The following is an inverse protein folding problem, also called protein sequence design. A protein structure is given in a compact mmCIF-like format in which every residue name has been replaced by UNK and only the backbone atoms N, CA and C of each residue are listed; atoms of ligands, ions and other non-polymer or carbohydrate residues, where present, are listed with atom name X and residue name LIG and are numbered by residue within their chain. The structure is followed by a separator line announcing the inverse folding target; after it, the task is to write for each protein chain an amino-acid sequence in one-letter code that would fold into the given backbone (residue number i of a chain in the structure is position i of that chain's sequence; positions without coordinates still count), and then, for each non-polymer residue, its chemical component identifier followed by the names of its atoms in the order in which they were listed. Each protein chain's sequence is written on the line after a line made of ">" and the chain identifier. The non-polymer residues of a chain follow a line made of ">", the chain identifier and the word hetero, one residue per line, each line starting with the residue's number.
data_IF_325809659537
#
_entry.id   IF_325809659537
#
_cell.length_a   1.000
_cell.length_b   1.000
_cell.length_c   1.000
_cell.angle_alpha   90.00
_cell.angle_beta   90.00
_cell.angle_gamma   90.00
#
_symmetry.space_group_name_H-M   'P 1'
#
loop_
_entity.id
_entity.type
_entity.pdbx_description
1 polymer ?
#
# COMPACT_ATOMS: atom_id res chain seq x y z
N UNK A 1 36.33 13.21 16.07
CA UNK A 1 36.26 13.27 14.93
C UNK A 1 34.80 14.22 14.59
N UNK A 2 34.85 15.40 14.04
CA UNK A 2 33.55 16.06 13.34
C UNK A 2 32.63 15.45 12.73
N UNK A 3 31.18 15.64 12.49
CA UNK A 3 30.39 14.41 11.60
C UNK A 3 31.14 14.96 10.23
N UNK A 4 30.86 13.82 9.16
CA UNK A 4 31.02 14.24 7.92
C UNK A 4 30.34 15.22 7.36
N UNK A 5 30.67 15.79 6.49
CA UNK A 5 29.81 17.03 6.09
C UNK A 5 28.72 16.65 5.08
N UNK A 6 27.75 16.72 4.91
CA UNK A 6 26.80 16.00 3.45
C UNK A 6 27.40 16.75 2.22
N UNK A 7 27.65 18.02 2.60
CA UNK A 7 27.93 18.70 1.49
C UNK A 7 29.39 18.01 0.73
N UNK A 8 29.72 17.32 1.67
CA UNK A 8 31.28 16.65 0.59
C UNK A 8 31.26 15.44 0.04
N UNK A 9 30.11 15.21 -0.11
CA UNK A 9 29.13 13.79 -0.89
C UNK A 9 28.78 14.49 -2.11
N UNK A 10 28.95 13.54 -3.01
CA UNK A 10 27.93 13.28 -4.46
C UNK A 10 26.51 13.85 -4.45
N UNK A 11 26.12 13.14 -3.69
CA UNK A 11 24.65 13.25 -3.43
C UNK A 11 24.07 12.68 -1.74
N UNK A 12 23.02 12.23 -1.12
CA UNK A 12 22.77 12.24 0.14
C UNK A 12 22.60 10.78 0.05
N UNK A 13 22.57 9.97 -0.73
CA UNK A 13 22.77 8.89 -0.74
C UNK A 13 23.63 8.16 -0.58
N UNK A 14 24.91 8.76 -1.02
CA UNK A 14 26.13 8.33 -0.85
C UNK A 14 26.75 8.92 0.65
N UNK A 15 26.47 9.64 1.07
CA UNK A 15 26.31 10.44 2.53
C UNK A 15 25.79 9.35 3.45
N UNK A 16 25.15 8.63 3.19
CA UNK A 16 23.86 7.67 4.27
C UNK A 16 24.17 6.44 3.82
N UNK A 17 25.39 5.95 2.59
CA UNK A 17 26.38 4.80 2.87
C UNK A 17 27.29 5.04 3.20
N UNK A 18 28.16 6.40 3.48
CA UNK A 18 29.33 6.69 3.94
C UNK A 18 29.24 6.76 5.53
N UNK A 19 28.14 7.24 6.08
CA UNK A 19 27.44 7.23 7.60
C UNK A 19 27.28 5.61 7.75
N UNK A 20 26.66 5.28 7.03
CA UNK A 20 26.16 3.17 7.34
C UNK A 20 27.57 2.65 7.63
N UNK A 21 28.55 2.96 6.68
CA UNK A 21 29.94 2.04 6.68
C UNK A 21 30.71 2.66 7.70
N UNK A 22 30.46 3.23 8.08
CA UNK A 22 31.62 4.40 9.14
C UNK A 22 30.48 3.93 10.64
N UNK A 23 29.99 3.73 10.64
CA UNK A 23 28.75 3.16 11.92
C UNK A 23 29.50 1.34 12.17
N UNK A 24 29.43 0.77 10.71
CA UNK A 24 30.00 -0.62 10.91
C UNK A 24 31.78 -0.96 10.75
N UNK A 25 32.57 0.26 10.81
CA UNK A 25 33.68 0.11 11.01
C UNK A 25 34.55 -0.12 11.96
N UNK A 26 35.70 -0.35 12.26
CA UNK A 26 36.37 -1.09 13.70
C UNK A 26 36.01 -0.22 14.93
N UNK A 27 36.30 1.29 14.64
CA UNK A 27 36.19 2.31 15.34
C UNK A 27 35.04 3.02 15.54
N UNK A 28 33.78 2.26 14.94
CA UNK A 28 32.63 2.56 14.57
C UNK A 28 31.68 1.88 15.80
N UNK A 29 30.28 2.01 15.37
CA UNK A 29 29.27 1.84 16.48
C UNK A 29 29.17 0.35 17.00
N UNK A 30 29.72 0.05 18.81
CA UNK A 30 29.16 -1.38 18.61
C UNK A 30 28.65 -2.45 18.43
N UNK A 31 26.92 -1.26 18.55
CA UNK A 31 26.07 -2.08 18.09
C UNK A 31 26.05 -2.29 16.70
N UNK A 32 25.68 -1.33 15.75
CA UNK A 32 25.75 -1.68 14.73
C UNK A 32 26.82 -2.59 14.22
N UNK A 33 28.25 -2.74 14.22
CA UNK A 33 28.73 -3.70 13.97
C UNK A 33 29.09 -5.18 14.73
N UNK A 34 28.08 -4.96 15.40
CA UNK A 34 27.13 -6.81 15.89
C UNK A 34 26.45 -7.24 14.84
N UNK A 35 25.69 -6.40 14.00
CA UNK A 35 24.29 -6.76 13.47
C UNK A 35 24.57 -7.43 11.94
N UNK A 36 23.51 -8.58 11.77
CA UNK A 36 23.65 -9.46 10.96
C UNK A 36 22.38 -9.48 10.53
N UNK A 37 21.83 -9.87 9.27
CA UNK A 37 20.62 -9.71 8.40
C UNK A 37 19.71 -10.79 9.38
N UNK A 38 19.88 -11.34 10.03
CA UNK A 38 18.83 -11.77 10.91
C UNK A 38 18.56 -11.47 12.35
N UNK A 39 19.35 -10.67 12.62
CA UNK A 39 19.56 -9.79 13.96
C UNK A 39 18.88 -8.19 13.76
N UNK A 40 18.61 -8.06 11.63
CA UNK A 40 18.09 -7.16 11.56
C UNK A 40 16.42 -7.18 11.51
N UNK A 41 15.95 -8.80 11.16
CA UNK A 41 14.82 -8.68 10.16
C UNK A 41 13.44 -8.56 11.83
N UNK A 42 13.46 -8.44 12.60
CA UNK A 42 12.49 -7.76 13.19
C UNK A 42 12.21 -6.40 13.19
N UNK A 43 13.63 -5.42 13.08
CA UNK A 43 13.62 -4.10 12.62
C UNK A 43 12.83 -3.78 10.97
N UNK A 44 13.29 -4.22 10.46
CA UNK A 44 12.64 -4.55 9.33
C UNK A 44 11.52 -4.84 8.42
N UNK A 45 10.87 -5.36 9.80
CA UNK A 45 9.20 -5.47 9.93
C UNK A 45 8.52 -4.90 10.57
N UNK A 46 9.32 -4.39 11.44
CA UNK A 46 8.94 -2.69 12.18
C UNK A 46 9.00 -1.72 11.84
N UNK A 47 9.87 -1.09 10.96
CA UNK A 47 10.17 0.25 10.09
C UNK A 47 8.69 -0.51 8.51
N UNK A 48 8.56 -1.18 8.29
CA UNK A 48 7.87 -1.72 7.02
C UNK A 48 6.18 -1.69 7.39
N UNK A 49 6.20 -1.97 8.97
CA UNK A 49 4.72 -1.60 9.42
C UNK A 49 4.57 -0.43 10.16
N UNK A 50 5.82 0.66 10.27
CA UNK A 50 5.69 1.72 10.86
C UNK A 50 5.37 3.10 9.55
N UNK A 51 5.84 2.29 8.70
CA UNK A 51 5.80 3.01 7.06
C UNK A 51 4.02 3.16 6.73
N UNK A 52 3.73 1.38 7.32
CA UNK A 52 2.65 1.50 6.74
C UNK A 52 1.15 2.53 7.70
N UNK A 53 1.67 2.59 9.05
CA UNK A 53 0.66 3.65 10.01
C UNK A 53 1.02 5.02 9.57
N UNK A 54 2.17 5.36 9.35
CA UNK A 54 2.40 6.76 8.32
C UNK A 54 1.57 6.60 7.03
N UNK A 55 1.86 5.85 6.59
CA UNK A 55 0.13 6.34 5.23
C UNK A 55 -0.89 6.40 5.79
N UNK A 56 -0.97 5.37 6.61
CA UNK A 56 -2.67 5.72 6.94
C UNK A 56 -2.53 6.57 7.73
N UNK A 57 -1.90 7.10 8.73
CA UNK A 57 -1.77 8.29 9.09
C UNK A 57 -2.07 9.63 8.54
N UNK A 58 -1.57 9.88 7.20
CA UNK A 58 -1.14 10.64 5.69
C UNK A 58 -0.28 12.40 6.30
N UNK A 59 0.49 12.02 7.01
CA UNK A 59 1.58 12.96 7.48
C UNK A 59 2.77 12.83 6.62
N UNK A 60 2.99 13.47 5.69
CA UNK A 60 4.26 13.48 4.80
C UNK A 60 5.37 13.10 5.58
N UNK A 61 5.38 14.38 6.28
CA UNK A 61 6.95 14.52 7.15
C UNK A 61 7.00 13.08 8.06
N UNK A 62 5.87 12.56 8.45
CA UNK A 62 6.39 10.93 9.17
C UNK A 62 6.22 9.98 8.08
N UNK A 63 5.37 10.36 7.17
CA UNK A 63 6.51 8.90 5.99
C UNK A 63 7.00 9.01 5.31
N UNK A 64 8.20 10.28 5.60
CA UNK A 64 9.47 10.78 5.14
C UNK A 64 10.18 10.53 5.59
N UNK A 65 10.22 9.78 7.08
CA UNK A 65 10.91 9.73 8.43
C UNK A 65 11.05 8.28 8.07
N UNK A 66 9.25 7.39 7.92
CA UNK A 66 9.43 6.18 8.08
C UNK A 66 9.83 5.39 6.64
N UNK A 67 10.16 6.11 6.15
CA UNK A 67 10.46 5.41 4.70
C UNK A 67 11.73 5.96 4.59
N UNK A 68 12.45 7.01 5.53
CA UNK A 68 13.89 7.10 5.34
C UNK A 68 14.66 5.77 6.35
N UNK A 69 13.94 5.34 7.78
CA UNK A 69 14.56 4.42 8.22
C UNK A 69 14.18 3.21 7.74
N UNK A 70 13.31 3.19 6.80
CA UNK A 70 13.14 1.36 5.60
C UNK A 70 14.54 1.72 4.86
N UNK A 71 14.60 2.86 4.36
CA UNK A 71 16.06 3.01 3.27
C UNK A 71 16.96 2.98 4.03
N UNK A 72 17.16 3.19 5.32
CA UNK A 72 18.40 2.53 6.18
C UNK A 72 18.17 1.37 6.20
N UNK A 73 17.58 0.36 6.66
CA UNK A 73 17.84 -0.75 6.68
C UNK A 73 18.04 -1.82 5.35
N UNK A 74 17.47 -0.79 4.09
CA UNK A 74 17.93 -1.63 2.80
C UNK A 74 19.70 -1.11 2.75
N UNK A 75 19.88 0.00 3.38
CA UNK A 75 21.67 0.36 3.09
C UNK A 75 22.38 -0.04 3.82
N UNK A 76 22.08 -0.57 5.48
CA UNK A 76 22.73 -1.89 6.42
C UNK A 76 22.98 -3.17 6.00
N UNK A 77 21.77 -3.74 5.28
CA UNK A 77 21.92 -4.85 4.81
C UNK A 77 22.87 -4.63 3.68
N UNK A 78 22.90 -3.55 2.72
CA UNK A 78 23.73 -3.93 1.92
C UNK A 78 25.13 -3.44 1.99
N UNK A 79 25.84 -3.01 3.10
CA UNK A 79 26.76 -3.11 3.99
C UNK A 79 27.03 -4.11 4.37
N UNK A 80 26.43 -5.12 5.08
CA UNK A 80 26.80 -6.49 5.33
C UNK A 80 26.85 -7.40 4.54
N UNK A 81 26.17 -7.14 3.35
CA UNK A 81 26.28 -7.88 2.48
C UNK A 81 27.84 -7.68 1.61
N UNK A 82 28.12 -6.38 1.65
CA UNK A 82 29.47 -5.88 0.96
C UNK A 82 30.61 -6.03 1.64
N UNK A 83 30.57 -6.12 2.68
CA UNK A 83 31.32 -6.48 4.23
C UNK A 83 31.61 -8.19 3.61
N UNK A 84 31.12 -8.92 3.53
CA UNK A 84 31.26 -10.11 3.09
C UNK A 84 31.66 -10.37 1.64
N UNK A 85 31.51 -9.65 0.66
CA UNK A 85 32.10 -9.86 -0.91
C UNK A 85 30.91 -10.16 -1.89
N UNK A 86 29.46 -10.31 -1.32
CA UNK A 86 27.90 -10.97 -1.55
C UNK A 86 27.75 -10.36 -2.53
N UNK A 87 27.39 -8.82 -2.30
CA UNK A 87 26.24 -8.00 -3.47
C UNK A 87 26.50 -6.52 -2.80
N UNK A 88 26.72 -5.30 -3.56
CA UNK A 88 26.71 -4.42 -3.18
C UNK A 88 24.94 -3.57 -3.00
N UNK A 89 24.96 -2.35 -2.72
CA UNK A 89 23.52 -1.65 -2.83
C UNK A 89 23.56 -1.05 -4.32
N UNK A 90 24.43 -0.71 -5.25
CA UNK A 90 24.15 -0.53 -6.68
C UNK A 90 23.95 -2.46 -7.25
N UNK A 91 24.32 -3.55 -6.91
CA UNK A 91 24.08 -4.22 -7.33
C UNK A 91 22.36 -4.61 -7.29
N UNK A 92 21.37 -4.71 -6.08
CA UNK A 92 20.40 -4.47 -5.52
C UNK A 92 19.34 -3.12 -6.57
N UNK A 93 20.01 -1.80 -6.87
CA UNK A 93 19.90 -1.12 -7.90
C UNK A 93 19.23 -1.39 -9.10
N UNK A 94 20.44 -1.57 -9.30
CA UNK A 94 20.65 -2.41 -10.97
C UNK A 94 19.47 -3.44 -11.38
N UNK A 95 19.44 -4.26 -9.89
CA UNK A 95 18.55 -5.96 -10.60
C UNK A 95 16.80 -5.19 -10.29
N UNK A 96 17.04 -4.28 -9.42
CA UNK A 96 15.34 -4.22 -9.80
C UNK A 96 15.32 -2.86 -10.68
N UNK A 97 15.98 -1.77 -11.32
CA UNK A 97 15.93 -1.66 -12.59
C UNK A 97 16.17 -1.95 -13.94
N UNK A 98 16.78 -2.98 -13.99
CA UNK A 98 16.50 -4.11 -14.66
C UNK A 98 15.47 -4.73 -15.17
N UNK A 99 14.94 -4.87 -13.91
CA UNK A 99 13.64 -6.00 -13.70
C UNK A 99 12.77 -5.44 -14.13
N UNK A 100 12.70 -3.64 -13.61
CA UNK A 100 11.58 -2.71 -13.90
C UNK A 100 11.54 -2.15 -15.30
N UNK A 101 12.34 -2.12 -16.02
CA UNK A 101 12.65 -1.67 -17.50
C UNK A 101 11.88 -3.10 -18.50
N UNK A 102 12.58 -4.28 -17.85
CA UNK A 102 12.44 -5.87 -18.87
C UNK A 102 10.26 -5.64 -18.69
N UNK A 103 10.32 -5.10 -17.38
CA UNK A 103 8.39 -5.62 -17.02
C UNK A 103 7.29 -4.53 -17.49
N UNK A 104 7.94 -3.41 -18.08
CA UNK A 104 7.43 -2.22 -18.60
C UNK A 104 7.88 -2.04 -19.96
N UNK A 105 7.93 -3.30 -20.68
CA UNK A 105 7.90 -2.41 -22.46
C UNK A 105 7.29 -1.25 -23.37
N UNK A 106 6.38 -1.10 -22.73
CA UNK A 106 5.23 -0.27 -23.12
C UNK A 106 5.89 1.45 -22.82
N UNK A 107 6.54 1.66 -21.92
CA UNK A 107 7.74 2.49 -21.13
C UNK A 107 8.78 2.73 -22.12
N UNK A 108 9.78 1.55 -22.30
CA UNK A 108 10.91 1.82 -22.55
C UNK A 108 11.21 1.21 -23.83
N UNK A 109 10.64 1.17 -24.81
CA UNK A 109 10.21 0.52 -26.21
C UNK A 109 8.98 0.67 -27.00
N UNK A 110 8.28 2.05 -26.60
CA UNK A 110 7.03 2.54 -26.94
C UNK A 110 6.55 2.24 -28.10
N UNK A 111 7.49 1.61 -29.28
CA UNK A 111 7.44 1.53 -30.73
C UNK A 111 6.80 -0.07 -30.67
N UNK A 112 7.29 -0.82 -30.15
CA UNK A 112 7.22 -2.27 -30.13
C UNK A 112 5.80 -3.07 -28.78
N UNK A 113 5.38 -2.18 -27.89
CA UNK A 113 4.66 -2.40 -26.76
C UNK A 113 3.65 -1.34 -26.66
N UNK A 114 2.26 -1.33 -26.99
CA UNK A 114 1.49 -0.18 -26.63
C UNK A 114 0.33 -0.90 -25.60
N UNK A 115 -0.50 -0.58 -24.27
CA UNK A 115 -1.25 -1.10 -24.03
C UNK A 115 -2.15 -0.19 -24.16
N UNK A 116 -3.31 -0.74 -23.74
CA UNK A 116 -4.76 0.64 -23.83
C UNK A 116 -5.14 0.70 -22.61
N UNK A 117 -4.91 -0.51 -21.71
CA UNK A 117 -5.67 -0.06 -19.92
C UNK A 117 -4.26 -0.55 -18.89
N UNK A 118 -4.82 -0.05 -17.70
CA UNK A 118 -4.25 -0.37 -16.60
C UNK A 118 -3.99 -1.76 -16.51
N UNK A 119 -5.14 -2.65 -16.50
CA UNK A 119 -5.63 -4.20 -16.29
C UNK A 119 -4.26 -5.32 -17.64
N UNK A 120 -4.46 -4.55 -18.62
CA UNK A 120 -3.23 -5.12 -19.98
C UNK A 120 -1.91 -5.22 -19.36
N UNK A 121 -1.46 -3.90 -18.68
CA UNK A 121 -0.37 -3.86 -18.09
C UNK A 121 -0.39 -4.69 -17.11
N UNK A 122 -0.94 -4.87 -15.74
CA UNK A 122 -0.88 -5.95 -15.06
C UNK A 122 -0.66 -7.61 -15.45
N UNK A 123 -1.64 -7.87 -16.50
CA UNK A 123 -1.04 -9.34 -17.19
C UNK A 123 0.03 -9.20 -17.40
N UNK A 124 0.66 -8.43 -18.66
CA UNK A 124 1.62 -8.38 -19.29
C UNK A 124 2.66 -8.63 -17.56
N UNK A 125 2.85 -7.95 -16.29
CA UNK A 125 4.09 -8.07 -16.02
C UNK A 125 3.56 -9.13 -14.78
N UNK A 126 2.59 -10.24 -14.66
CA UNK A 126 2.52 -11.20 -14.22
C UNK A 126 3.14 -12.56 -15.09
N UNK A 127 3.17 -12.43 -16.30
CA UNK A 127 3.40 -12.79 -17.56
C UNK A 127 4.66 -12.95 -17.31
N UNK A 128 5.43 -11.84 -17.25
CA UNK A 128 6.87 -11.45 -17.49
C UNK A 128 7.77 -12.33 -15.96
N UNK A 129 7.22 -12.06 -15.13
CA UNK A 129 7.40 -12.91 -13.73
C UNK A 129 7.67 -14.15 -13.68
N UNK A 130 6.39 -15.07 -14.44
CA UNK A 130 6.76 -16.03 -14.69
C UNK A 130 7.39 -16.54 -15.77
N UNK A 131 7.90 -16.09 -16.91
CA UNK A 131 8.76 -16.32 -17.76
C UNK A 131 10.71 -16.16 -16.94
N UNK A 132 10.43 -14.87 -16.12
CA UNK A 132 11.65 -14.92 -15.30
C UNK A 132 11.73 -15.91 -14.48
N UNK A 133 11.21 -16.50 -13.70
CA UNK A 133 11.14 -17.32 -12.65
C UNK A 133 11.28 -18.88 -13.62
N UNK A 134 11.47 -19.17 -14.44
CA UNK A 134 11.70 -20.27 -15.46
C UNK A 134 12.85 -20.11 -15.85
N UNK A 135 13.56 -18.82 -15.99
CA UNK A 135 14.68 -18.71 -16.90
C UNK A 135 15.66 -18.63 -15.52
N UNK A 136 15.40 -18.52 -14.45
CA UNK A 136 16.71 -18.25 -13.06
C UNK A 136 16.77 -19.95 -12.63
N UNK A 137 15.58 -20.12 -12.81
CA UNK A 137 15.82 -22.03 -12.15
C UNK A 137 16.80 -23.21 -13.23
N UNK A 138 17.39 -22.30 -14.03
CA UNK A 138 17.77 -23.29 -15.56
C UNK A 138 19.81 -22.42 -15.19
N UNK A 139 19.71 -21.12 -14.74
CA UNK A 139 21.41 -21.17 -14.01
C UNK A 139 21.90 -21.57 -12.52
N UNK A 140 21.32 -22.05 -11.61
CA UNK A 140 21.52 -22.55 -10.22
C UNK A 140 22.00 -23.38 -10.29
N UNK A 141 23.48 -23.50 -9.65
CA UNK A 141 23.59 -24.99 -9.23
C UNK A 141 23.70 -25.61 -8.10
N UNK A 142 22.18 -25.44 -7.79
CA UNK A 142 21.51 -25.63 -6.48
C UNK A 142 20.57 -27.34 -7.04
N UNK A 143 20.94 -28.54 -6.01
CA UNK A 143 20.80 -29.70 -6.48
C UNK A 143 19.29 -30.17 -6.42
N UNK A 144 18.72 -30.72 -7.92
CA UNK A 144 18.01 -31.57 -8.34
C UNK A 144 17.01 -32.23 -7.14
N UNK A 145 15.89 -32.19 -7.38
CA UNK A 145 14.96 -32.50 -6.07
C UNK A 145 14.19 -31.61 -4.93
N UNK A 146 12.93 -30.83 -5.52
CA UNK A 146 11.56 -31.31 -5.31
C UNK A 146 10.93 -30.69 -5.84
N UNK A 147 10.17 -31.50 -6.79
CA UNK A 147 8.59 -30.64 -7.50
C UNK A 147 8.65 -29.69 -7.63
N UNK A 148 8.38 -28.61 -7.99
CA UNK A 148 8.05 -27.34 -8.00
C UNK A 148 6.31 -27.44 -7.55
N UNK A 149 6.43 -27.20 -6.02
CA UNK A 149 4.70 -27.46 -5.64
C UNK A 149 4.31 -26.34 -6.23
N UNK A 150 2.97 -25.96 -7.27
CA UNK A 150 2.20 -24.70 -7.13
C UNK A 150 2.31 -23.96 -5.93
N UNK A 151 2.17 -23.99 -5.17
CA UNK A 151 2.70 -22.91 -3.61
C UNK A 151 4.14 -22.74 -3.49
N UNK A 152 5.41 -23.10 -4.65
CA UNK A 152 6.64 -22.48 -4.01
C UNK A 152 7.17 -21.10 -4.79
N UNK A 153 7.12 -20.70 -3.71
CA UNK A 153 8.28 -19.12 -3.59
C UNK A 153 6.80 -18.20 -2.54
N UNK A 154 5.92 -18.81 -1.77
CA UNK A 154 5.45 -17.68 -0.61
C UNK A 154 6.38 -17.78 -0.02
N UNK A 155 6.58 -16.84 0.81
CA UNK A 155 8.01 -16.73 1.98
C UNK A 155 7.15 -17.00 3.19
N UNK A 156 7.54 -17.94 3.99
CA UNK A 156 7.05 -18.30 5.16
C UNK A 156 7.05 -17.02 6.11
N UNK A 157 7.69 -16.36 5.76
CA UNK A 157 7.82 -15.08 6.69
C UNK A 157 6.80 -13.84 6.36
N UNK A 158 5.56 -14.42 5.43
CA UNK A 158 4.90 -13.84 5.61
C UNK A 158 3.53 -13.43 6.87
N UNK A 159 3.07 -12.36 7.04
CA UNK A 159 1.98 -12.61 8.14
C UNK A 159 0.97 -13.07 7.69
N UNK A 160 0.38 -13.96 8.60
CA UNK A 160 -1.01 -15.48 8.18
C UNK A 160 -1.54 -15.28 7.42
N UNK A 161 -2.51 -13.68 7.20
CA UNK A 161 -3.41 -13.26 6.29
C UNK A 161 -2.80 -13.07 4.64
N UNK A 162 -1.75 -12.61 4.42
CA UNK A 162 -0.97 -12.08 3.49
C UNK A 162 -0.76 -13.37 2.69
N UNK A 163 0.13 -14.31 3.94
CA UNK A 163 0.46 -15.56 3.07
C UNK A 163 -0.90 -16.42 2.91
N UNK A 164 -1.93 -16.67 3.50
CA UNK A 164 -3.39 -17.47 2.93
C UNK A 164 -3.54 -16.57 1.50
N UNK A 165 -3.61 -15.30 1.58
CA UNK A 165 -3.74 -14.50 0.57
C UNK A 165 -2.92 -15.32 -0.74
N UNK A 166 -1.74 -14.78 -0.51
CA UNK A 166 -0.86 -15.25 -2.10
C UNK A 166 -1.11 -17.04 -2.28
N UNK A 167 -0.89 -17.78 -0.92
CA UNK A 167 -1.37 -19.86 -1.39
C UNK A 167 -2.24 -19.40 -2.27
N UNK A 168 -3.81 -18.99 -2.03
CA UNK A 168 -4.79 -18.39 -2.35
C UNK A 168 -4.83 -18.33 -4.06
N UNK A 169 -4.28 -16.88 -4.55
CA UNK A 169 -4.05 -16.38 -5.46
C UNK A 169 -2.65 -17.44 -6.84
N UNK A 170 -2.30 -18.07 -5.37
CA UNK A 170 -1.51 -19.18 -6.70
C UNK A 170 -2.15 -20.46 -7.31
N UNK A 171 -2.66 -20.97 -6.02
CA UNK A 171 -3.54 -22.11 -6.04
C UNK A 171 -4.92 -21.91 -7.42
N UNK A 172 -5.38 -20.82 -7.14
CA UNK A 172 -5.98 -19.94 -8.86
C UNK A 172 -5.76 -19.89 -9.76
N UNK A 173 -4.17 -19.55 -9.93
CA UNK A 173 -3.57 -19.82 -11.06
C UNK A 173 -3.11 -21.00 -11.62
N UNK A 174 -3.40 -21.84 -10.80
CA UNK A 174 -3.27 -23.33 -11.23
C UNK A 174 -4.51 -23.81 -11.44
N UNK A 175 -5.61 -23.47 -11.36
CA UNK A 175 -7.01 -23.41 -11.95
C UNK A 175 -7.30 -24.15 -10.66
N UNK A 176 -7.09 -24.32 -9.38
CA UNK A 176 -7.62 -24.65 -7.91
C UNK A 176 -8.50 -22.92 -7.55
N UNK A 177 -9.85 -22.59 -8.14
CA UNK A 177 -10.60 -21.74 -7.73
C UNK A 177 -12.37 -21.84 -7.70
N UNK A 178 -12.62 -21.29 -6.86
CA UNK A 178 -14.05 -21.90 -7.33
C UNK A 178 -14.93 -21.04 -8.25
N UNK A 179 -15.35 -20.77 -9.59
CA UNK A 179 -16.10 -20.42 -10.60
C UNK A 179 -16.67 -18.67 -10.38
N UNK A 180 -17.40 -18.83 -9.11
CA UNK A 180 -18.51 -17.71 -8.50
C UNK A 180 -18.30 -17.51 -7.48
N UNK A 181 -18.59 -16.01 -6.86
CA UNK A 181 -19.08 -15.84 -5.34
C UNK A 181 -19.59 -17.15 -4.43
N UNK A 182 -20.44 -17.54 -5.23
CA UNK A 182 -21.71 -18.66 -4.21
C UNK A 182 -21.29 -19.65 -3.47
N UNK A 183 -20.02 -20.18 -4.35
CA UNK A 183 -18.81 -21.55 -4.09
C UNK A 183 -18.56 -21.21 -2.87
N UNK A 184 -17.86 -19.73 -2.60
CA UNK A 184 -17.08 -19.04 -1.46
C UNK A 184 -17.67 -18.81 -0.31
N UNK A 185 -18.68 -18.30 -0.52
CA UNK A 185 -19.59 -17.70 0.39
C UNK A 185 -20.62 -19.08 1.27
N UNK A 186 -20.50 -20.32 0.23
CA UNK A 186 -21.06 -21.52 0.88
C UNK A 186 -19.91 -22.36 1.76
N UNK A 187 -19.37 -21.93 1.35
CA UNK A 187 -17.83 -22.67 2.45
C UNK A 187 -17.69 -21.74 3.16
N UNK A 188 -17.69 -20.55 3.33
CA UNK A 188 -17.74 -19.82 4.66
C UNK A 188 -18.59 -19.96 5.62
N UNK A 189 -19.68 -20.00 5.25
CA UNK A 189 -21.06 -20.41 5.73
C UNK A 189 -20.58 -21.83 6.67
N UNK A 190 -20.05 -22.91 5.73
CA UNK A 190 -19.81 -23.98 6.39
C UNK A 190 -18.57 -24.02 7.51
N UNK A 191 -17.45 -23.51 7.21
CA UNK A 191 -16.63 -23.15 8.06
C UNK A 191 -16.94 -22.93 9.51
N UNK A 192 -17.85 -21.77 9.10
CA UNK A 192 -18.77 -20.89 10.51
C UNK A 192 -19.37 -22.13 11.44
N UNK A 193 -19.89 -22.62 10.93
CA UNK A 193 -20.97 -24.13 10.89
C UNK A 193 -19.89 -25.36 11.88
N UNK A 194 -18.86 -25.19 10.92
CA UNK A 194 -17.73 -26.25 11.81
C UNK A 194 -17.27 -25.99 13.18
N UNK A 195 -16.92 -24.52 12.91
CA UNK A 195 -16.08 -23.98 14.21
C UNK A 195 -17.34 -23.96 15.35
N UNK A 196 -18.32 -23.47 14.75
CA UNK A 196 -19.47 -23.25 15.99
C UNK A 196 -19.84 -24.85 16.84
N UNK A 197 -19.87 -25.79 15.91
CA UNK A 197 -20.07 -27.18 16.22
C UNK A 197 -18.83 -27.44 17.25
N UNK A 198 -17.61 -27.64 17.16
CA UNK A 198 -16.31 -27.86 17.72
C UNK A 198 -16.62 -26.80 19.21
N UNK A 199 -17.09 -25.90 18.94
CA UNK A 199 -17.18 -24.88 20.34
C UNK A 199 -18.09 -25.66 21.07
N UNK A 200 -19.57 -26.10 20.44
CA UNK A 200 -20.59 -26.72 21.40
C UNK A 200 -20.25 -28.45 21.25
N UNK A 201 -19.14 -28.42 21.20
CA UNK A 201 -19.38 -30.25 20.99
C UNK A 201 -18.70 -30.75 23.11
N UNK A 202 -18.29 -29.48 23.68
CA UNK A 202 -17.86 -29.80 25.15
C UNK A 202 -18.18 -28.81 25.76
N UNK A 203 -18.56 -29.14 27.11
CA UNK A 203 -18.90 -28.01 28.17
C UNK A 203 -17.47 -27.38 28.47
N UNK A 204 -16.33 -27.99 28.23
CA UNK A 204 -14.74 -27.39 28.68
C UNK A 204 -14.03 -27.35 27.65
N UNK A 205 -14.40 -25.67 27.07
CA UNK A 205 -13.40 -25.64 26.25
C UNK A 205 -11.90 -26.07 25.81
N UNK A 206 -11.67 -26.15 27.06
CA UNK A 206 -10.53 -26.99 27.21
C UNK A 206 -9.53 -28.37 26.52
N UNK A 207 -10.86 -29.08 26.91
CA UNK A 207 -10.89 -30.16 26.45
C UNK A 207 -10.80 -30.77 24.79
N UNK A 208 -11.65 -29.48 23.71
CA UNK A 208 -11.29 -29.53 22.51
C UNK A 208 -10.47 -28.38 21.71
N UNK A 209 -9.44 -27.69 22.52
CA UNK A 209 -8.76 -26.47 22.30
C UNK A 209 -8.01 -26.84 20.83
N UNK A 210 -7.41 -27.85 20.62
CA UNK A 210 -6.95 -27.90 19.27
C UNK A 210 -7.80 -28.02 17.82
N UNK A 211 -8.72 -28.79 18.33
CA UNK A 211 -9.91 -29.10 16.91
C UNK A 211 -10.76 -27.29 16.82
N UNK A 212 -11.19 -27.22 17.85
CA UNK A 212 -11.44 -25.50 17.87
C UNK A 212 -10.60 -24.48 16.91
N UNK A 213 -8.97 -24.75 17.43
CA UNK A 213 -7.89 -23.67 17.05
C UNK A 213 -8.03 -24.28 15.10
N UNK A 214 -7.65 -25.30 14.66
CA UNK A 214 -8.30 -25.91 13.52
C UNK A 214 -8.93 -25.16 12.81
N UNK A 215 -10.52 -25.39 13.46
CA UNK A 215 -11.48 -24.90 12.74
C UNK A 215 -11.80 -23.52 12.56
N UNK A 216 -10.81 -22.57 13.36
CA UNK A 216 -11.13 -20.96 13.14
C UNK A 216 -9.99 -20.75 12.33
N UNK A 217 -9.27 -21.88 12.29
CA UNK A 217 -8.10 -21.53 11.25
C UNK A 217 -8.64 -21.42 9.50
N UNK A 218 -9.30 -22.33 9.36
CA UNK A 218 -10.08 -22.91 8.43
C UNK A 218 -11.45 -21.64 7.88
N UNK A 219 -12.39 -21.10 9.15
CA UNK A 219 -13.16 -20.30 8.90
C UNK A 219 -12.05 -19.02 8.40
N UNK A 220 -11.04 -18.46 9.19
CA UNK A 220 -10.13 -17.28 8.89
C UNK A 220 -10.11 -17.73 7.41
N UNK A 221 -9.19 -18.39 7.10
CA UNK A 221 -8.62 -18.87 5.25
C UNK A 221 -9.70 -18.63 4.40
N UNK A 222 -11.27 -19.27 4.90
CA UNK A 222 -12.43 -18.94 3.89
C UNK A 222 -12.90 -17.51 3.94
N UNK A 223 -12.30 -16.60 4.84
CA UNK A 223 -12.58 -14.90 4.95
C UNK A 223 -11.83 -14.21 3.76
N UNK A 224 -10.54 -14.96 4.27
CA UNK A 224 -9.15 -14.71 3.47
C UNK A 224 -9.64 -14.86 2.03
N UNK A 225 -10.15 -15.87 1.55
CA UNK A 225 -10.70 -16.16 0.31
C UNK A 225 -12.00 -15.48 -0.26
N UNK A 226 -12.72 -15.50 0.32
CA UNK A 226 -14.05 -14.09 0.55
C UNK A 226 -13.14 -12.87 -0.27
N UNK A 227 -12.48 -12.21 0.68
CA UNK A 227 -11.85 -11.08 0.40
C UNK A 227 -10.94 -10.81 -0.78
N UNK A 228 -10.22 -11.86 -1.25
CA UNK A 228 -9.44 -12.30 -2.06
C UNK A 228 -10.40 -12.26 -3.87
N UNK A 229 -11.33 -13.04 -3.72
CA UNK A 229 -12.58 -12.60 -4.45
C UNK A 229 -13.34 -11.60 -4.82
N UNK A 230 -13.34 -10.99 -3.75
CA UNK A 230 -14.01 -9.67 -3.86
C UNK A 230 -12.68 -8.34 -4.19
N UNK A 231 -11.86 -8.93 -4.48
CA UNK A 231 -10.43 -7.91 -4.81
C UNK A 231 -9.69 -6.81 -3.61
N UNK A 232 -10.19 -7.74 -2.36
CA UNK A 232 -9.53 -6.83 -1.22
C UNK A 232 -8.56 -7.58 -0.68
N UNK A 233 -8.03 -7.17 -0.04
CA UNK A 233 -6.66 -7.25 0.78
C UNK A 233 -7.24 -7.39 2.43
N UNK A 234 -7.09 -8.60 2.97
CA UNK A 234 -7.36 -9.09 4.03
C UNK A 234 -6.65 -8.60 4.96
N UNK A 235 -5.24 -8.45 5.08
CA UNK A 235 -3.88 -7.56 5.51
C UNK A 235 -4.74 -6.27 5.67
N UNK A 236 -5.00 -5.13 5.04
CA UNK A 236 -5.06 -4.08 4.90
C UNK A 236 -6.77 -3.87 5.54
N UNK A 237 -7.50 -4.85 5.06
CA UNK A 237 -8.69 -4.57 6.15
C UNK A 237 -8.55 -4.56 7.34
N UNK A 238 -8.22 -5.34 7.92
CA UNK A 238 -7.81 -5.91 9.35
C UNK A 238 -7.23 -4.78 10.05
N UNK A 239 -6.20 -4.29 9.41
CA UNK A 239 -4.69 -3.07 10.14
C UNK A 239 -5.97 -1.80 9.84
N UNK A 240 -7.12 -1.65 9.22
CA UNK A 240 -7.66 -0.60 9.38
C UNK A 240 -9.00 -0.48 10.17
N UNK A 241 -9.51 -1.65 11.00
CA UNK A 241 -10.24 -2.59 11.48
C UNK A 241 -9.25 -1.84 12.72
N UNK A 242 -8.28 -2.72 12.82
CA UNK A 242 -7.58 -2.34 14.72
C UNK A 242 -7.22 -0.91 14.66
N UNK A 243 -6.87 0.01 14.13
CA UNK A 243 -7.30 1.71 13.82
C UNK A 243 -8.11 2.26 14.03
N UNK A 244 -9.47 1.55 13.76
CA UNK A 244 -10.77 2.40 14.13
C UNK A 244 -11.01 1.97 15.49
N UNK A 245 -10.20 0.79 16.03
CA UNK A 245 -10.53 0.20 16.96
C UNK A 245 -10.13 1.22 18.32
N UNK A 246 -8.74 1.37 17.59
CA UNK A 246 -7.78 2.43 18.26
C UNK A 246 -8.28 3.66 18.70
N UNK A 247 -8.62 4.01 17.14
CA UNK A 247 -9.41 5.38 17.73
C UNK A 247 -10.49 5.65 18.64
N UNK A 248 -11.03 4.58 18.44
CA UNK A 248 -12.64 4.74 19.32
C UNK A 248 -12.47 4.34 20.62
N UNK A 249 -11.21 3.58 21.47
CA UNK A 249 -10.76 2.97 22.31
C UNK A 249 -10.25 4.65 23.05
N UNK A 250 -9.32 5.07 22.37
CA UNK A 250 -8.85 6.71 22.44
C UNK A 250 -10.24 7.46 23.05
N UNK A 251 -11.24 7.79 21.94
CA UNK A 251 -12.03 8.49 22.52
C UNK A 251 -12.61 8.44 23.60
N UNK A 252 -13.05 6.78 24.07
CA UNK A 252 -13.45 7.07 25.27
C UNK A 252 -12.30 7.18 26.10
N UNK A 253 -11.54 7.20 26.47
CA UNK A 253 -10.75 7.56 27.86
C UNK A 253 -10.91 8.96 27.40
N UNK A 254 -10.72 9.58 26.54
CA UNK A 254 -10.50 11.52 26.83
C UNK A 254 -12.09 11.38 27.22
N UNK A 255 -13.54 11.03 27.01
CA UNK A 255 -14.82 11.54 27.44
C UNK A 255 -14.22 10.95 28.76
N UNK A 256 -14.27 9.87 29.22
CA UNK A 256 -13.49 9.61 30.48
C UNK A 256 -13.08 10.49 31.32
N UNK A 257 -11.63 10.62 31.04
CA UNK A 257 -10.88 11.73 31.44
C UNK A 257 -11.90 13.25 31.79
N UNK A 258 -12.70 13.73 31.00
CA UNK A 258 -13.28 14.80 31.47
C UNK A 258 -14.10 14.42 32.38
N UNK A 259 -14.62 13.27 32.61
CA UNK A 259 -15.69 13.20 33.77
C UNK A 259 -14.92 12.80 34.98
N UNK A 260 -13.50 12.91 35.10
CA UNK A 260 -13.07 12.23 35.74
C UNK A 260 -13.07 11.14 36.28
N UNK A 261 -13.63 9.92 35.17
CA UNK A 261 -13.56 8.64 35.36
C UNK A 261 -12.39 7.77 35.02
N UNK A 262 -12.41 6.67 35.33
CA UNK A 262 -11.03 5.51 34.92
C UNK A 262 -11.83 4.56 34.04
N UNK A 263 -11.21 3.86 32.87
CA UNK A 263 -11.74 2.95 32.35
C UNK A 263 -12.07 1.99 32.93
N UNK A 264 -11.05 1.31 33.75
CA UNK A 264 -11.39 -0.07 34.54
C UNK A 264 -12.32 -0.18 35.60
N UNK A 265 -12.44 1.18 36.39
CA UNK A 265 -14.24 1.31 36.70
C UNK A 265 -15.70 1.96 36.26
N UNK A 266 -15.11 1.83 35.12
CA UNK A 266 -16.63 2.39 34.39
C UNK A 266 -17.33 0.71 33.95
N UNK A 267 -18.76 0.47 34.06
CA UNK A 267 -19.42 -0.20 33.56
C UNK A 267 -19.39 -0.89 31.78
N UNK A 268 -19.64 -1.77 31.66
CA UNK A 268 -19.63 -2.04 30.20
C UNK A 268 -20.85 -1.26 29.36
N UNK A 269 -21.80 -1.22 29.95
CA UNK A 269 -22.86 -0.46 29.30
C UNK A 269 -22.92 0.54 29.26
N UNK A 270 -21.78 1.58 30.00
CA UNK A 270 -21.85 3.07 30.19
C UNK A 270 -20.43 3.13 28.75
N UNK A 271 -19.25 1.89 29.21
CA UNK A 271 -18.15 2.35 28.17
C UNK A 271 -18.92 1.90 26.39
N UNK A 272 -20.36 0.96 26.52
CA UNK A 272 -21.03 1.11 25.19
C UNK A 272 -21.45 2.12 24.39
N UNK A 273 -22.26 2.73 25.58
CA UNK A 273 -22.87 3.94 25.29
C UNK A 273 -21.84 4.94 24.34
N UNK A 274 -20.46 4.99 25.30
CA UNK A 274 -19.39 6.17 24.61
C UNK A 274 -18.75 5.27 23.31
N UNK A 275 -19.15 4.42 22.79
CA UNK A 275 -18.68 3.62 21.89
C UNK A 275 -19.25 3.92 21.34
N UNK A 276 -20.93 3.86 21.33
CA UNK A 276 -21.79 3.95 20.18
C UNK A 276 -21.85 5.38 19.59
N UNK A 277 -21.35 6.46 20.75
CA UNK A 277 -21.53 7.69 20.35
C UNK A 277 -20.11 7.95 19.81
N UNK A 278 -19.16 7.04 19.96
CA UNK A 278 -17.67 7.39 19.49
C UNK A 278 -18.17 6.52 17.64
N UNK A 279 -18.54 5.76 17.21
CA UNK A 279 -19.15 5.41 15.80
C UNK A 279 -19.91 6.35 14.87
N UNK A 280 -20.36 7.37 15.79
CA UNK A 280 -21.35 8.16 15.19
C UNK A 280 -20.34 9.95 15.06
N UNK A 281 -19.44 9.90 16.04
CA UNK A 281 -18.75 10.73 16.13
C UNK A 281 -17.38 10.66 15.17
N UNK A 282 -16.56 9.03 15.25
CA UNK A 282 -15.56 8.79 14.78
C UNK A 282 -16.13 9.08 13.14
N UNK A 283 -16.39 9.92 12.49
CA UNK A 283 -15.81 10.21 10.72
C UNK A 283 -15.08 9.24 10.68
N UNK A 284 -15.39 8.30 10.05
CA UNK A 284 -14.30 7.40 9.10
C UNK A 284 -13.68 8.12 7.98
N UNK A 285 -12.60 8.61 8.36
CA UNK A 285 -11.65 9.49 7.66
C UNK A 285 -11.37 8.80 5.86
N UNK A 286 -11.39 7.77 5.99
CA UNK A 286 -11.96 7.09 4.14
C UNK A 286 -12.74 7.64 4.17
N UNK A 287 -13.94 7.01 4.49
CA UNK A 287 -15.18 7.29 4.07
C UNK A 287 -15.65 8.90 3.81
N UNK A 288 -15.18 9.51 4.28
CA UNK A 288 -16.01 11.02 4.58
C UNK A 288 -15.07 11.67 3.11
N UNK A 289 -13.32 11.31 2.93
CA UNK A 289 -13.12 11.93 2.10
C UNK A 289 -13.23 11.52 1.08
N UNK A 290 -13.61 10.05 0.49
CA UNK A 290 -13.59 9.11 -0.87
C UNK A 290 -15.23 9.81 -1.06
N UNK A 291 -16.30 10.68 0.06
CA UNK A 291 -17.47 11.59 -0.59
C UNK A 291 -17.13 12.70 -0.59
N UNK A 292 -16.48 13.73 -0.26
CA UNK A 292 -15.84 14.94 -0.43
C UNK A 292 -15.25 14.74 -1.83
N UNK A 293 -14.08 13.41 -2.23
CA UNK A 293 -13.73 13.33 -3.48
C UNK A 293 -14.55 13.25 -4.56
N UNK A 294 -15.65 12.46 -4.06
CA UNK A 294 -16.56 12.19 -5.37
C UNK A 294 -17.20 13.55 -5.64
N UNK A 295 -17.80 14.13 -4.47
CA UNK A 295 -18.48 15.31 -4.32
C UNK A 295 -18.03 16.68 -5.68
N UNK A 296 -16.37 16.50 -5.13
CA UNK A 296 -15.89 17.40 -5.87
C UNK A 296 -15.82 17.57 -7.09
N UNK A 297 -15.32 15.72 -7.23
CA UNK A 297 -15.34 15.52 -9.19
C UNK A 297 -16.80 15.42 -9.55
N UNK A 298 -17.85 15.10 -9.27
CA UNK A 298 -18.99 15.58 -9.39
C UNK A 298 -19.60 17.02 -9.99
N UNK A 299 -18.98 17.97 -9.02
CA UNK A 299 -18.87 19.29 -9.11
C UNK A 299 -18.26 19.94 -10.62
N UNK A 300 -16.68 19.34 -10.84
CA UNK A 300 -16.27 19.41 -11.85
C UNK A 300 -16.56 19.00 -12.86
N UNK A 301 -17.44 17.65 -12.96
CA UNK A 301 -18.03 17.36 -14.16
C UNK A 301 -18.87 18.24 -14.85
N UNK A 302 -19.57 19.72 -14.54
CA UNK A 302 -20.51 20.58 -14.71
C UNK A 302 -19.48 21.45 -15.71
N UNK A 303 -18.12 21.29 -15.56
CA UNK A 303 -16.49 22.27 -15.89
C UNK A 303 -16.28 21.74 -17.04
N UNK A 304 -15.91 20.31 -17.69
CA UNK A 304 -15.31 19.96 -18.51
C UNK A 304 -16.58 19.28 -19.50
N UNK A 305 -16.45 18.87 -20.58
CA UNK A 305 -17.05 17.78 -21.88
C UNK A 305 -16.25 16.43 -21.62
N UNK A 306 -16.72 15.42 -20.69
CA UNK A 306 -16.15 14.16 -20.00
C UNK A 306 -16.69 13.29 -21.45
N UNK A 307 -15.97 12.33 -21.13
CA UNK A 307 -15.73 11.30 -22.35
C UNK A 307 -16.23 10.15 -21.43
N UNK A 308 -17.12 9.18 -21.86
CA UNK A 308 -16.96 8.05 -21.03
C UNK A 308 -15.86 7.13 -21.06
N UNK A 309 -16.17 6.51 -19.86
CA UNK A 309 -14.89 5.57 -18.94
C UNK A 309 -15.51 4.12 -18.36
N UNK A 310 -14.81 3.17 -18.73
CA UNK A 310 -15.35 2.14 -18.31
C UNK A 310 -14.83 2.41 -16.52
N UNK A 311 -16.15 1.37 -15.80
CA UNK A 311 -16.64 1.61 -14.31
C UNK A 311 -15.26 0.63 -13.60
N UNK A 312 -14.72 -0.28 -14.28
CA UNK A 312 -13.65 -1.19 -14.14
C UNK A 312 -12.01 -0.39 -13.51
N UNK A 313 -11.88 0.83 -14.65
CA UNK A 313 -10.72 1.05 -14.52
C UNK A 313 -10.30 1.72 -12.86
N UNK A 314 -8.88 0.96 -12.44
CA UNK A 314 -8.08 1.17 -11.65
C UNK A 314 -6.59 1.54 -11.69
N UNK A 315 -6.53 2.84 -11.43
CA UNK A 315 -7.58 3.99 -10.32
C UNK A 315 -8.19 4.57 -11.39
N UNK A 316 -9.66 4.93 -10.63
CA UNK A 316 -10.17 5.59 -11.47
C UNK A 316 -10.34 6.63 -12.30
N UNK A 317 -10.34 6.95 -12.99
CA UNK A 317 -9.97 7.71 -14.67
C UNK A 317 -10.77 7.96 -15.40
N UNK A 318 -10.56 9.58 -15.53
CA UNK A 318 -12.41 10.15 -16.37
C UNK A 318 -11.32 11.04 -17.34
N UNK A 319 -11.47 10.43 -18.35
CA UNK A 319 -10.83 11.56 -19.95
C UNK A 319 -11.65 12.53 -20.22
N UNK A 320 -11.21 13.61 -20.52
CA UNK A 320 -11.97 15.34 -20.60
C UNK A 320 -11.33 15.54 -22.09
N UNK A 321 -12.18 16.89 -22.52
CA UNK A 321 -11.62 17.44 -23.88
C UNK A 321 -11.63 18.96 -23.12
N UNK A 322 -10.28 19.62 -23.70
CA UNK A 322 -10.17 20.96 -23.74
C UNK A 322 -9.36 21.93 -24.65
N UNK A 323 -10.22 22.39 -25.41
CA UNK A 323 -9.32 23.39 -26.34
C UNK A 323 -8.84 22.26 -27.67
N UNK A 324 -9.69 21.32 -28.15
CA UNK A 324 -9.22 20.18 -29.26
C UNK A 324 -8.12 19.14 -28.90
N UNK A 325 -7.97 19.51 -26.89
CA UNK A 325 -7.04 18.08 -27.26
C UNK A 325 -7.59 16.90 -26.07
N UNK A 326 -6.99 15.93 -25.51
CA UNK A 326 -7.48 15.43 -24.64
C UNK A 326 -6.44 15.11 -23.57
N UNK A 327 -7.43 15.32 -22.17
CA UNK A 327 -6.64 15.07 -21.17
C UNK A 327 -7.41 14.19 -20.45
N UNK A 328 -6.50 13.34 -18.80
CA UNK A 328 -7.34 12.40 -18.26
C UNK A 328 -7.26 12.83 -16.73
N UNK A 329 -7.81 12.84 -15.75
CA UNK A 329 -8.25 13.44 -14.20
C UNK A 329 -8.44 12.08 -13.34
N UNK A 330 -7.15 11.41 -13.10
CA UNK A 330 -6.89 10.42 -12.07
C UNK A 330 -7.25 10.67 -10.77
N UNK A 331 -7.99 10.39 -10.12
CA UNK A 331 -8.85 10.72 -8.60
C UNK A 331 -7.74 9.20 -7.96
N UNK A 332 -7.50 9.61 -6.77
CA UNK A 332 -7.93 8.21 -5.92
C UNK A 332 -8.87 8.30 -5.24
N UNK A 333 -9.77 7.29 -4.35
CA UNK A 333 -10.89 7.43 -3.35
C UNK A 333 -10.33 8.21 -1.92
N UNK A 334 -9.04 7.92 -1.78
CA UNK A 334 -8.30 8.28 -0.76
C UNK A 334 -7.96 9.97 -0.79
N UNK A 335 -8.43 10.64 -1.45
CA UNK A 335 -8.48 12.06 -1.50
C UNK A 335 -7.06 12.81 -2.25
N UNK A 336 -6.89 12.14 -3.68
CA UNK A 336 -5.70 12.81 -4.63
C UNK A 336 -6.07 12.88 -5.72
N UNK A 337 -5.54 13.89 -6.63
CA UNK A 337 -6.36 14.62 -8.04
C UNK A 337 -5.10 14.71 -9.12
N UNK A 338 -4.95 14.32 -10.07
CA UNK A 338 -3.94 14.37 -10.83
C UNK A 338 -4.39 14.40 -12.49
N UNK A 339 -3.93 15.59 -12.78
CA UNK A 339 -3.76 15.28 -14.38
C UNK A 339 -2.93 15.51 -15.02
N UNK A 340 -3.42 14.15 -16.23
CA UNK A 340 -2.24 14.37 -17.44
C UNK A 340 -2.83 14.55 -18.60
N UNK A 341 -2.08 15.13 -19.72
CA UNK A 341 -2.23 14.82 -21.12
C UNK A 341 -2.49 13.48 -21.76
N UNK A 342 -3.11 12.86 -22.48
CA UNK A 342 -3.61 11.88 -22.63
C UNK A 342 -2.43 11.35 -23.88
N UNK A 343 -1.57 12.41 -25.02
CA UNK A 343 -0.85 12.38 -25.21
C UNK A 343 0.71 12.03 -24.81
N UNK A 344 0.92 12.70 -23.37
CA UNK A 344 2.02 12.86 -22.49
C UNK A 344 1.22 12.23 -21.16
N UNK A 345 1.68 10.72 -21.06
CA UNK A 345 1.02 10.21 -19.48
C UNK A 345 2.07 10.14 -18.67
N UNK A 346 3.31 11.36 -18.40
CA UNK A 346 4.22 11.67 -17.68
C UNK A 346 4.24 12.85 -17.67
N UNK A 347 3.56 13.83 -18.39
CA UNK A 347 3.28 15.23 -18.16
C UNK A 347 4.68 15.72 -18.26
N UNK A 348 4.98 16.69 -17.58
CA UNK A 348 5.90 17.31 -17.41
C UNK A 348 7.36 16.96 -16.74
N UNK A 349 7.95 16.36 -17.74
CA UNK A 349 9.47 15.75 -16.86
C UNK A 349 9.01 14.59 -16.21
N UNK A 350 7.87 13.88 -16.17
CA UNK A 350 7.84 12.46 -15.25
C UNK A 350 6.84 13.26 -14.37
N UNK A 351 6.41 14.48 -13.94
CA UNK A 351 5.32 15.08 -13.37
C UNK A 351 4.13 15.54 -14.10
N UNK A 352 2.69 14.81 -13.02
CA UNK A 352 1.81 15.18 -13.76
C UNK A 352 1.63 16.83 -13.93
N UNK A 353 0.76 17.52 -14.90
CA UNK A 353 0.75 19.14 -15.22
C UNK A 353 -0.19 19.20 -14.00
N UNK A 354 -1.20 19.06 -13.23
CA UNK A 354 -1.83 19.32 -12.31
C UNK A 354 -1.82 18.17 -11.28
N UNK A 355 -1.63 18.72 -9.81
CA UNK A 355 -1.44 17.44 -8.71
C UNK A 355 -2.15 18.25 -7.45
N UNK A 356 -3.34 17.50 -6.63
CA UNK A 356 -3.97 17.85 -5.69
C UNK A 356 -4.07 17.12 -5.04
N UNK A 357 -3.88 17.21 -3.51
CA UNK A 357 -4.21 16.51 -2.65
C UNK A 357 -5.07 16.87 -1.58
N UNK A 358 -5.65 16.15 -0.62
CA UNK A 358 -6.93 16.93 0.06
C UNK A 358 -6.50 17.02 1.54
N UNK A 359 -6.58 17.97 2.28
CA UNK A 359 -5.54 18.24 3.14
C UNK A 359 -6.09 17.00 4.58
N UNK A 360 -5.40 17.71 5.72
CA UNK A 360 -5.66 16.25 6.93
C UNK A 360 -6.68 16.30 7.44
N UNK A 361 -7.14 18.01 7.23
CA UNK A 361 -8.50 18.55 8.17
C UNK A 361 -9.55 18.24 7.85
N UNK A 362 -10.91 17.89 8.40
CA UNK A 362 -11.85 17.50 7.94
C UNK A 362 -12.83 18.75 7.86
N UNK A 363 -12.26 19.60 6.49
CA UNK A 363 -13.31 20.67 7.08
C UNK A 363 -14.50 20.50 5.37
N UNK A 364 -15.51 21.47 5.47
CA UNK A 364 -16.87 21.65 4.99
C UNK A 364 -16.19 23.37 4.05
N UNK A 365 -15.85 23.46 2.92
CA UNK A 365 -15.83 22.78 1.92
C UNK A 365 -14.24 22.06 1.63
N UNK A 366 -13.85 21.02 1.29
CA UNK A 366 -12.72 20.34 1.32
C UNK A 366 -11.65 21.14 0.77
N UNK A 367 -10.29 21.37 1.96
CA UNK A 367 -9.48 21.91 1.55
C UNK A 367 -8.24 21.03 0.73
N UNK A 368 -8.45 21.49 -0.43
CA UNK A 368 -7.39 20.92 -1.68
C UNK A 368 -5.70 21.72 -1.77
N UNK A 369 -4.28 21.09 -1.82
CA UNK A 369 -3.35 21.77 -2.03
C UNK A 369 -2.58 21.46 -3.11
N UNK A 370 -1.98 22.09 -4.02
CA UNK A 370 -1.08 21.77 -4.76
C UNK A 370 0.40 21.82 -4.32
N UNK A 371 1.44 21.13 -5.41
CA UNK A 371 2.13 20.87 -5.01
C UNK A 371 3.12 21.95 -4.32
N UNK A 372 2.53 23.52 -5.04
CA UNK A 372 3.46 24.51 -4.54
C UNK A 372 3.14 24.93 -3.43
N UNK A 373 1.59 24.59 -2.60
CA UNK A 373 1.16 25.03 -1.37
C UNK A 373 -0.14 25.76 -1.70
N UNK A 374 -0.36 26.00 -2.78
CA UNK A 374 -1.47 26.65 -2.98
C UNK A 374 -2.89 26.14 -2.83
N UNK A 375 -3.75 26.55 -1.54
CA UNK A 375 -5.24 25.98 -1.63
C UNK A 375 -6.62 26.08 -2.23
N UNK A 376 -7.02 25.34 -2.74
CA UNK A 376 -8.01 25.14 -3.25
C UNK A 376 -9.38 24.88 -2.34
N UNK A 377 -10.22 25.28 -2.11
CA UNK A 377 -11.59 24.80 -1.32
C UNK A 377 -12.96 25.05 -2.18
N UNK A 378 -13.00 24.89 -3.58
CA UNK A 378 -14.13 25.19 -4.53
C UNK A 378 -13.78 24.73 -5.62
N UNK A 379 -15.00 23.77 -6.24
CA UNK A 379 -15.01 23.31 -8.02
C UNK A 379 -14.12 24.28 -9.25
N UNK A 380 -14.75 25.64 -9.00
CA UNK A 380 -14.25 26.74 -9.51
C UNK A 380 -12.91 26.69 -9.49
N UNK A 381 -12.97 27.16 -8.38
CA UNK A 381 -11.06 27.28 -7.81
C UNK A 381 -10.29 26.43 -8.75
N UNK A 382 -10.34 24.56 -8.37
CA UNK A 382 -9.28 23.70 -9.00
C UNK A 382 -9.60 23.91 -10.60
N UNK A 383 -10.85 24.39 -11.27
CA UNK A 383 -10.99 23.98 -12.27
C UNK A 383 -10.21 25.33 -12.99
N UNK A 384 -10.07 26.57 -12.28
CA UNK A 384 -9.17 27.45 -12.86
C UNK A 384 -7.61 27.15 -12.87
N UNK A 385 -7.52 26.42 -11.95
CA UNK A 385 -6.43 26.08 -11.60
C UNK A 385 -5.98 24.62 -12.38
N UNK A 386 -6.52 23.61 -13.28
CA UNK A 386 -5.98 22.77 -14.29
C UNK A 386 -6.02 23.62 -15.22
N UNK A 387 -6.99 24.51 -15.57
CA UNK A 387 -6.66 25.61 -16.92
C UNK A 387 -5.56 26.10 -16.98
N UNK A 388 -5.12 26.91 -15.71
CA UNK A 388 -3.94 27.44 -16.02
C UNK A 388 -2.36 26.91 -15.74
N UNK A 389 -2.97 25.41 -15.06
CA UNK A 389 -1.76 24.02 -15.61
C UNK A 389 -1.81 24.25 -17.19
N UNK A 390 -2.75 23.52 -17.47
CA UNK A 390 -2.81 23.57 -19.09
C UNK A 390 -2.40 24.82 -20.04
N UNK A 391 -2.69 25.52 -19.63
CA UNK A 391 -1.92 26.92 -20.63
C UNK A 391 -0.48 26.66 -20.08
N UNK A 392 -0.09 26.98 -18.78
CA UNK A 392 1.94 26.66 -18.53
C UNK A 392 2.29 25.30 -19.51
N UNK A 393 1.63 24.58 -19.14
CA UNK A 393 1.70 23.24 -20.65
C UNK A 393 2.06 23.44 -22.08
N UNK A 394 1.40 23.86 -22.46
CA UNK A 394 1.10 24.59 -24.19
C UNK A 394 2.47 25.43 -24.22
N UNK A 395 2.18 26.54 -23.07
CA UNK A 395 3.68 27.32 -23.49
C UNK A 395 5.07 26.95 -23.35
N UNK A 396 5.39 25.63 -22.40
CA UNK A 396 6.57 25.07 -22.72
C UNK A 396 6.95 23.99 -23.91
N UNK A 397 5.99 23.44 -24.47
CA UNK A 397 5.72 23.00 -25.60
C UNK A 397 5.24 23.39 -26.64
N UNK A 398 5.17 24.96 -26.79
CA UNK A 398 5.85 25.89 -28.53
C UNK A 398 7.62 26.03 -27.91
#
# INVERSE_FOLDING_TARGET
>A
MKAPNPNDFPNAVEYLRDITAKLRSPDGCPWDREQTHLTLVPYILEESHEVVDALLGKNDEHIKEELGDLLFQIVLHSQIASERGAFTFEDIANDVSEKLVLRHPHVFDPENSRFESAEEVVANWDNLKEKEKRSRGKNGNNRVDKKSSVLSGVPETFPSLLKAEKLQKKAAKAGFDWPDLKGVEEKLCEELDEFLTEIKATPEISANQVRIEDELGDFLFSIVNLARKLGLSSESALTRTNLKFKTRINFIEEELAKEGKKFSETPLEQLDEIWNRAKIESVDPIASRKNSTLSTVRELSSYFIWKETSESDWPKSYQFSYQSEEYRLIFSGFGSLTVLPSQDPWGRKGQPIFYLNLGEEISEPPIWRDLEGVTYTEAESIYEGIRNAIRAYKEILK
#
